data_IF_885512540078
#
_entry.id   IF_885512540078
#
_cell.length_a   1.000
_cell.length_b   1.000
_cell.length_c   1.000
_cell.angle_alpha   90.00
_cell.angle_beta   90.00
_cell.angle_gamma   90.00
#
_symmetry.space_group_name_H-M   'P 1'
#
loop_
_entity.id
_entity.type
_entity.pdbx_description
1 polymer ?
#
# COMPACT_ATOMS: atom_id res chain seq x y z
N UNK A 1 -16.77 -10.57 12.72
CA UNK A 1 -16.87 -9.32 11.62
C UNK A 1 -15.42 -9.65 11.15
N UNK A 2 -14.88 -9.87 9.93
CA UNK A 2 -14.05 -9.60 9.53
C UNK A 2 -13.14 -8.76 9.25
N UNK A 3 -13.52 -7.70 10.29
CA UNK A 3 -12.45 -6.30 10.16
C UNK A 3 -11.42 -7.26 11.45
N UNK A 4 -12.51 -7.61 12.39
CA UNK A 4 -12.14 -8.11 13.60
C UNK A 4 -10.81 -9.02 13.36
N UNK A 5 -10.75 -10.37 12.80
CA UNK A 5 -10.22 -11.40 12.50
C UNK A 5 -8.94 -10.88 11.83
N UNK A 6 -8.83 -9.39 10.80
CA UNK A 6 -7.77 -8.74 10.20
C UNK A 6 -7.24 -8.69 11.77
N UNK A 7 -7.95 -7.86 12.36
CA UNK A 7 -6.95 -6.85 13.24
C UNK A 7 -6.31 -7.95 14.08
N UNK A 8 -7.09 -8.85 14.82
CA UNK A 8 -6.65 -9.80 15.28
C UNK A 8 -5.02 -10.55 14.48
N UNK A 9 -5.07 -10.89 13.80
CA UNK A 9 -4.43 -11.25 12.86
C UNK A 9 -3.11 -10.50 12.80
N UNK A 10 -3.39 -9.12 12.61
CA UNK A 10 -2.03 -8.43 12.28
C UNK A 10 -1.38 -7.87 13.90
N UNK A 11 -2.28 -7.97 15.27
CA UNK A 11 -1.40 -7.90 16.38
C UNK A 11 -0.66 -9.03 16.44
N UNK A 12 -0.71 -9.69 15.95
CA UNK A 12 -0.17 -11.06 16.36
C UNK A 12 1.45 -10.97 15.58
N UNK A 13 1.43 -10.22 13.90
CA UNK A 13 2.27 -9.91 13.41
C UNK A 13 2.89 -9.23 13.98
N UNK A 14 2.60 -7.96 14.61
CA UNK A 14 3.13 -6.52 15.26
C UNK A 14 3.96 -6.76 16.13
N UNK A 15 3.60 -8.19 17.23
CA UNK A 15 5.02 -8.43 17.80
C UNK A 15 6.02 -9.24 17.16
N UNK A 16 5.97 -9.96 16.14
CA UNK A 16 7.32 -10.53 15.57
C UNK A 16 8.06 -9.26 15.08
N UNK A 17 7.40 -7.80 14.53
CA UNK A 17 8.09 -6.86 13.71
C UNK A 17 8.47 -5.94 14.82
N UNK A 18 7.57 -5.83 15.58
CA UNK A 18 8.31 -5.17 17.33
C UNK A 18 9.58 -5.33 18.02
N UNK A 19 9.34 -6.97 17.41
CA UNK A 19 10.64 -8.15 18.49
C UNK A 19 11.67 -7.86 17.46
N UNK A 20 12.12 -7.70 15.74
CA UNK A 20 13.02 -7.05 15.21
C UNK A 20 13.07 -6.00 14.67
N UNK A 21 12.56 -5.16 14.55
CA UNK A 21 12.49 -3.82 15.07
C UNK A 21 11.80 -2.93 15.89
N UNK A 22 12.57 -2.35 17.41
CA UNK A 22 12.07 -1.62 18.21
C UNK A 22 11.32 -0.45 17.26
N UNK A 23 9.96 0.12 18.20
CA UNK A 23 9.44 1.50 18.46
C UNK A 23 10.48 2.27 18.45
N UNK A 24 11.74 2.07 18.97
CA UNK A 24 12.07 3.45 19.27
C UNK A 24 13.36 3.57 17.72
N UNK A 25 13.71 2.26 17.38
CA UNK A 25 14.18 2.19 16.33
C UNK A 25 13.62 2.71 15.09
N UNK A 26 12.12 1.93 15.22
CA UNK A 26 11.41 2.97 14.01
C UNK A 26 11.61 4.20 13.94
N UNK A 27 11.07 4.85 15.28
CA UNK A 27 11.31 6.42 15.36
C UNK A 27 12.46 6.76 14.94
N UNK A 28 13.35 6.71 15.12
CA UNK A 28 14.88 6.77 14.79
C UNK A 28 14.95 7.05 12.86
N UNK A 29 14.69 5.68 12.47
CA UNK A 29 14.71 5.26 11.12
C UNK A 29 13.52 6.80 10.27
N UNK A 30 12.34 6.55 10.95
CA UNK A 30 11.20 7.39 10.56
C UNK A 30 12.16 9.27 10.61
N UNK A 31 12.60 9.63 11.88
CA UNK A 31 13.72 11.15 12.02
C UNK A 31 14.67 11.11 10.66
N UNK A 32 15.66 9.95 10.37
CA UNK A 32 16.12 10.21 9.88
C UNK A 32 15.90 9.73 8.10
N UNK A 33 14.79 9.84 7.50
CA UNK A 33 14.13 9.46 6.12
C UNK A 33 14.33 11.26 5.55
N UNK A 34 15.06 11.48 4.63
CA UNK A 34 15.15 12.66 3.50
C UNK A 34 13.94 12.73 2.48
N UNK A 35 13.08 11.56 2.65
CA UNK A 35 12.18 11.48 1.50
C UNK A 35 10.95 12.67 1.88
N UNK A 36 10.59 12.89 0.48
CA UNK A 36 9.35 13.76 0.67
C UNK A 36 8.11 13.52 0.17
N UNK A 37 7.27 13.68 0.92
CA UNK A 37 6.09 13.22 0.78
C UNK A 37 5.41 13.93 -0.46
N UNK A 38 4.79 12.64 -1.82
CA UNK A 38 4.09 12.87 -2.48
C UNK A 38 2.78 13.88 -2.35
N UNK A 39 2.22 14.73 -2.44
CA UNK A 39 0.99 15.33 -2.16
C UNK A 39 -0.55 14.92 -2.60
N UNK A 40 -0.99 14.00 -1.71
CA UNK A 40 -1.53 12.91 -2.04
C UNK A 40 -3.26 13.70 -1.75
N UNK A 41 -3.55 14.17 -0.59
CA UNK A 41 -4.51 15.32 -0.83
C UNK A 41 -4.72 16.65 -1.88
N UNK A 42 -3.54 17.07 -2.02
CA UNK A 42 -3.04 17.72 -3.47
C UNK A 42 -3.50 17.45 -4.72
N UNK A 43 -3.06 16.26 -4.96
CA UNK A 43 -3.15 15.38 -6.26
C UNK A 43 -5.06 14.94 -6.18
N UNK A 44 -6.29 15.15 -5.53
CA UNK A 44 -7.52 14.61 -5.06
C UNK A 44 -8.20 15.84 -5.14
N UNK A 45 -7.11 17.28 -5.10
CA UNK A 45 -8.33 18.55 -4.85
C UNK A 45 -8.13 19.12 -6.24
N UNK A 46 -8.72 18.09 -7.14
CA UNK A 46 -8.60 19.01 -9.07
C UNK A 46 -9.94 19.33 -8.68
N UNK A 47 -10.48 20.01 -10.17
CA UNK A 47 -11.56 20.49 -10.73
C UNK A 47 -12.03 19.07 -11.18
N UNK A 48 -13.84 18.51 -10.96
CA UNK A 48 -13.91 16.85 -11.82
C UNK A 48 -13.36 15.61 -11.00
N UNK A 49 -14.15 15.07 -11.51
CA UNK A 49 -13.52 13.73 -10.65
C UNK A 49 -12.15 13.07 -10.12
N UNK A 50 -11.54 12.62 -8.85
CA UNK A 50 -10.49 12.27 -8.78
C UNK A 50 -10.79 10.60 -8.55
N UNK A 51 -9.67 10.00 -9.06
CA UNK A 51 -9.66 8.56 -9.37
C UNK A 51 -8.75 7.96 -8.11
N UNK A 52 -8.94 6.92 -7.05
CA UNK A 52 -7.88 6.34 -6.86
C UNK A 52 -7.96 4.74 -7.40
N UNK A 53 -6.70 4.58 -8.08
CA UNK A 53 -6.52 3.22 -8.48
C UNK A 53 -5.82 2.24 -7.63
N UNK A 54 -6.39 1.01 -7.06
CA UNK A 54 -5.70 0.36 -6.02
C UNK A 54 -5.47 -1.62 -6.50
N UNK A 55 -4.02 -1.25 -6.07
CA UNK A 55 -3.53 -2.84 -6.51
C UNK A 55 -3.82 -3.61 -5.28
N UNK A 56 -4.56 -4.97 -5.38
CA UNK A 56 -4.61 -5.71 -4.63
C UNK A 56 -5.07 -7.26 -5.14
N UNK A 57 -3.94 -8.07 -4.36
CA UNK A 57 -4.09 -9.43 -5.02
C UNK A 57 -5.10 -10.40 -4.37
N UNK A 58 -6.15 -10.21 -3.51
CA UNK A 58 -6.83 -11.02 -2.51
C UNK A 58 -7.75 -10.44 -2.04
N UNK A 59 -8.56 -10.34 -1.54
CA UNK A 59 -9.39 -10.04 0.08
C UNK A 59 -10.08 -10.99 0.10
N UNK A 60 -10.57 -11.24 1.45
CA UNK A 60 -11.47 -11.83 2.14
C UNK A 60 -12.89 -12.31 1.40
N UNK A 61 -13.54 -11.35 0.99
CA UNK A 61 -14.85 -11.76 0.19
C UNK A 61 -14.39 -12.44 -1.17
N UNK A 62 -13.53 -12.46 -1.69
CA UNK A 62 -12.87 -13.33 -3.44
C UNK A 62 -12.03 -13.56 -3.51
N UNK A 63 -11.41 -14.16 -2.07
CA UNK A 63 -9.89 -14.72 -2.15
C UNK A 63 -8.50 -14.49 -2.83
N UNK A 64 -8.12 -15.27 -3.48
CA UNK A 64 -6.64 -15.18 -4.07
C UNK A 64 -7.60 -14.65 -6.04
N UNK A 65 -7.32 -13.06 -5.75
CA UNK A 65 -7.68 -13.07 -7.36
C UNK A 65 -6.92 -13.36 -8.83
N UNK A 66 -6.81 -12.42 -9.92
CA UNK A 66 -6.05 -13.00 -10.63
C UNK A 66 -4.34 -12.34 -10.72
N UNK A 67 -3.72 -13.21 -10.35
CA UNK A 67 -1.87 -12.79 -9.75
C UNK A 67 -1.28 -12.76 -10.80
N UNK A 68 -2.27 -13.40 -11.86
CA UNK A 68 -0.86 -13.15 -13.75
C UNK A 68 -1.56 -11.71 -13.99
N UNK A 69 -1.48 -10.73 -13.54
CA UNK A 69 -1.36 -9.13 -13.99
C UNK A 69 0.02 -8.67 -12.99
N UNK A 70 0.59 -8.56 -13.87
CA UNK A 70 2.21 -7.50 -13.49
C UNK A 70 1.98 -6.72 -12.57
N UNK A 71 2.59 -6.41 -11.77
CA UNK A 71 2.51 -5.21 -10.86
C UNK A 71 2.49 -4.10 -12.24
N UNK A 72 4.04 -3.93 -12.38
CA UNK A 72 4.55 -2.96 -13.50
C UNK A 72 3.34 -2.46 -14.13
N UNK A 73 3.05 -3.55 -15.25
CA UNK A 73 1.86 -3.66 -16.11
C UNK A 73 0.66 -2.00 -15.57
N UNK A 74 -0.43 -2.86 -14.27
CA UNK A 74 -0.95 -2.76 -13.78
C UNK A 74 -0.81 -0.93 -13.41
N UNK A 75 0.29 -0.64 -12.99
CA UNK A 75 0.82 0.55 -12.16
C UNK A 75 1.13 2.01 -13.72
N UNK A 76 1.74 1.24 -14.59
CA UNK A 76 1.50 2.00 -15.98
C UNK A 76 0.22 2.09 -16.59
N UNK A 77 -0.96 0.81 -16.59
CA UNK A 77 -2.11 1.30 -17.02
C UNK A 77 -2.78 2.52 -15.68
N UNK A 78 -2.63 2.26 -14.61
CA UNK A 78 -2.97 3.44 -13.67
C UNK A 78 -1.91 4.62 -13.87
N UNK A 79 -0.97 4.86 -14.46
CA UNK A 79 -0.39 6.57 -14.57
C UNK A 79 -0.99 7.10 -15.94
N UNK A 80 -1.82 6.18 -16.38
CA UNK A 80 -2.46 7.17 -17.66
C UNK A 80 -3.66 7.69 -17.76
N UNK A 81 -4.27 7.06 -16.19
CA UNK A 81 -5.78 6.85 -15.80
C UNK A 81 -6.12 7.42 -14.15
N UNK A 82 -5.69 7.17 -13.77
CA UNK A 82 -6.26 7.67 -11.93
C UNK A 82 -5.01 8.58 -11.63
N UNK A 83 -5.37 9.84 -10.33
CA UNK A 83 -4.92 10.80 -9.71
C UNK A 83 -3.76 10.25 -8.52
N UNK A 84 -4.47 8.67 -8.13
CA UNK A 84 -3.78 8.77 -6.82
C UNK A 84 -3.49 6.93 -7.13
N UNK A 85 -2.27 6.07 -6.07
CA UNK A 85 -2.65 4.61 -6.61
C UNK A 85 -2.73 4.09 -5.13
N UNK A 86 -3.18 3.47 -4.47
CA UNK A 86 -3.91 2.58 -3.21
C UNK A 86 -3.13 1.18 -3.44
N UNK A 87 -2.42 1.18 -2.47
CA UNK A 87 -2.11 -0.48 -2.35
C UNK A 87 -2.15 -1.15 -0.86
N UNK A 88 -2.46 -2.48 -1.11
CA UNK A 88 -2.85 -3.19 -0.23
C UNK A 88 -1.60 -4.11 0.07
N UNK A 89 -1.17 -3.39 1.57
CA UNK A 89 0.08 -4.62 2.13
C UNK A 89 -0.41 -5.47 3.31
N UNK A 90 -1.42 -5.45 3.52
CA UNK A 90 -1.64 -6.42 4.53
C UNK A 90 -1.73 -7.70 3.92
N UNK A 91 -0.74 -8.66 4.85
CA UNK A 91 0.07 -10.07 4.26
C UNK A 91 -0.81 -11.05 4.18
N UNK A 92 -1.64 -11.69 5.36
CA UNK A 92 -2.80 -12.84 5.46
C UNK A 92 -4.18 -12.66 4.75
N UNK A 93 -4.82 -11.75 4.27
CA UNK A 93 -5.97 -11.60 4.02
C UNK A 93 -5.72 -10.78 2.50
N UNK A 94 -5.27 -9.92 2.31
CA UNK A 94 -4.94 -9.27 1.29
C UNK A 94 -3.76 -9.75 -0.17
N UNK A 95 -3.12 -10.75 0.32
CA UNK A 95 -1.58 -10.96 0.36
C UNK A 95 -0.63 -10.36 -0.20
N UNK A 96 -1.01 -8.86 0.59
CA UNK A 96 -0.25 -7.85 0.51
C UNK A 96 1.40 -7.55 0.81
N UNK A 97 2.33 -6.64 0.99
CA UNK A 97 3.76 -6.88 1.18
C UNK A 97 4.13 -4.85 1.05
N UNK A 98 4.86 -4.61 2.10
CA UNK A 98 5.14 -3.19 2.24
C UNK A 98 5.95 -2.85 1.03
N UNK A 99 6.74 -4.55 0.59
CA UNK A 99 7.80 -4.28 -0.66
C UNK A 99 7.09 -4.08 -2.03
N UNK A 100 5.52 -3.92 -2.33
CA UNK A 100 5.43 -3.40 -3.34
C UNK A 100 5.26 -1.63 -3.21
N UNK A 101 5.09 -1.36 -2.12
CA UNK A 101 5.04 -0.01 -2.14
C UNK A 101 6.50 0.79 -2.83
N UNK A 102 7.25 -0.33 -2.63
CA UNK A 102 9.14 0.52 -3.58
C UNK A 102 8.68 0.20 -4.81
N UNK A 103 8.30 -1.38 -5.25
CA UNK A 103 8.57 -1.21 -6.55
C UNK A 103 7.42 -0.33 -7.09
N UNK A 104 6.17 -0.22 -6.58
CA UNK A 104 5.01 0.97 -7.18
C UNK A 104 6.20 2.06 -7.15
N UNK A 105 6.51 2.48 -6.33
CA UNK A 105 7.35 3.88 -6.58
C UNK A 105 8.68 4.55 -7.59
N UNK A 106 8.89 3.16 -8.07
CA UNK A 106 10.11 2.84 -8.77
C UNK A 106 9.41 3.30 -10.29
N UNK A 107 7.98 2.97 -10.89
CA UNK A 107 7.69 3.28 -11.82
C UNK A 107 6.19 3.95 -11.62
N UNK A 108 6.30 4.90 -10.67
CA UNK A 108 4.61 6.13 -10.83
C UNK A 108 5.91 7.35 -10.33
N UNK A 109 5.41 8.26 -10.44
CA UNK A 109 5.51 9.71 -9.97
C UNK A 109 3.41 9.84 -8.89
N UNK A 110 2.97 9.14 -8.83
CA UNK A 110 2.01 9.53 -8.55
C UNK A 110 1.96 9.49 -7.22
N UNK A 111 1.05 9.82 -6.07
CA UNK A 111 0.76 9.54 -4.68
C UNK A 111 0.20 8.42 -4.09
N UNK A 112 0.92 7.69 -3.45
CA UNK A 112 0.59 6.32 -2.64
C UNK A 112 0.14 6.45 -1.22
N UNK A 113 -0.62 5.62 -1.23
CA UNK A 113 -1.18 5.56 0.05
C UNK A 113 -1.44 3.84 0.14
#
# INVERSE_FOLDING_TARGET
MILDVIVEDKKKRLVEYKAAVSEEEMKQKALQSTRKSVGFAKALKKDGLSVIGEFKKASPSHGAMNIKVDLKERISQYNASVDAISCLTEEDHFYGSTAYLEEIRKVTTLPII
#
